data_IF_603505269983
#
_entry.id   IF_603505269983
#
_cell.length_a   1.000
_cell.length_b   1.000
_cell.length_c   1.000
_cell.angle_alpha   90.00
_cell.angle_beta   90.00
_cell.angle_gamma   90.00
#
_symmetry.space_group_name_H-M   'P 1'
#
loop_
_entity.id
_entity.type
_entity.pdbx_description
1 polymer ?
#
# COMPACT_ATOMS: atom_id res chain seq x y z
N UNK A 1 -23.18 -19.45 -22.79
CA UNK A 1 -22.47 -17.90 -22.88
C UNK A 1 -21.40 -17.05 -23.72
N UNK A 2 -20.58 -17.24 -24.91
CA UNK A 2 -19.52 -16.65 -24.74
C UNK A 2 -19.04 -15.18 -24.26
N UNK A 3 -18.64 -14.91 -23.48
CA UNK A 3 -17.86 -13.63 -23.06
C UNK A 3 -17.04 -12.84 -24.24
N UNK A 4 -17.69 -12.26 -24.89
CA UNK A 4 -16.36 -11.33 -25.45
C UNK A 4 -14.98 -11.03 -24.71
N UNK A 5 -14.29 -10.72 -24.90
CA UNK A 5 -12.97 -9.80 -24.05
C UNK A 5 -13.25 -8.78 -24.55
N UNK A 6 -13.76 -7.91 -23.34
CA UNK A 6 -13.80 -6.56 -22.83
C UNK A 6 -12.42 -6.27 -21.90
N UNK A 7 -11.44 -6.82 -22.98
CA UNK A 7 -10.25 -6.27 -22.28
C UNK A 7 -10.18 -4.48 -22.66
N UNK A 8 -10.42 -3.72 -22.09
CA UNK A 8 -9.95 -2.25 -21.65
C UNK A 8 -10.87 -1.41 -22.50
N UNK A 9 -12.22 -1.44 -22.17
CA UNK A 9 -12.90 -0.26 -21.59
C UNK A 9 -12.97 0.36 -20.36
N UNK A 10 -11.52 0.96 -20.11
CA UNK A 10 -11.05 1.88 -19.24
C UNK A 10 -12.00 2.90 -19.90
N UNK A 11 -13.43 3.57 -19.26
CA UNK A 11 -14.02 4.87 -19.53
C UNK A 11 -12.89 5.70 -18.83
N UNK A 12 -12.72 6.28 -20.18
CA UNK A 12 -11.81 7.98 -19.90
C UNK A 12 -13.12 8.99 -19.28
N UNK A 13 -12.45 9.63 -18.17
CA UNK A 13 -13.62 10.04 -17.28
C UNK A 13 -13.27 11.26 -17.83
N UNK A 14 -14.42 11.93 -18.16
CA UNK A 14 -14.16 13.65 -18.53
C UNK A 14 -13.89 14.20 -17.66
N UNK A 15 -13.49 15.82 -18.22
CA UNK A 15 -13.27 16.82 -16.76
C UNK A 15 -14.20 17.05 -16.05
N UNK A 16 -15.68 16.96 -16.19
CA UNK A 16 -16.91 17.18 -15.19
C UNK A 16 -17.07 15.77 -14.19
N UNK A 17 -16.96 14.89 -15.04
CA UNK A 17 -16.83 13.63 -13.87
C UNK A 17 -15.33 13.33 -12.61
N UNK A 18 -14.27 14.07 -13.39
CA UNK A 18 -12.65 14.03 -12.90
C UNK A 18 -13.17 15.24 -11.62
N UNK A 19 -13.85 16.54 -12.04
CA UNK A 19 -13.94 17.36 -11.10
C UNK A 19 -15.54 16.67 -10.17
N UNK A 20 -16.20 15.86 -10.34
CA UNK A 20 -17.13 15.79 -9.51
C UNK A 20 -16.45 14.68 -8.02
N UNK A 21 -15.57 13.50 -8.98
CA UNK A 21 -14.74 12.54 -8.05
C UNK A 21 -13.81 13.31 -7.01
N UNK A 22 -13.18 14.42 -7.16
CA UNK A 22 -12.60 15.38 -6.47
C UNK A 22 -13.07 15.69 -5.50
N UNK A 23 -14.45 16.72 -5.64
CA UNK A 23 -15.25 17.25 -5.17
C UNK A 23 -15.92 16.33 -4.07
N UNK A 24 -15.94 14.73 -4.42
CA UNK A 24 -16.40 13.68 -3.47
C UNK A 24 -15.17 13.38 -2.78
N UNK A 25 -14.09 12.88 -3.00
CA UNK A 25 -12.79 13.08 -2.32
C UNK A 25 -12.98 13.74 -1.16
N UNK A 26 -13.12 15.14 -1.01
CA UNK A 26 -12.89 15.73 -0.20
C UNK A 26 -14.08 16.23 0.72
N UNK A 27 -15.13 15.56 0.45
CA UNK A 27 -16.50 15.87 1.54
C UNK A 27 -16.79 14.06 1.99
N UNK A 28 -15.54 13.22 1.90
CA UNK A 28 -15.52 11.55 2.02
C UNK A 28 -15.10 11.69 3.59
N UNK A 29 -15.80 10.92 4.25
CA UNK A 29 -16.01 10.90 5.79
C UNK A 29 -15.37 9.15 5.63
N UNK A 30 -14.10 8.64 5.62
CA UNK A 30 -13.56 7.70 5.87
C UNK A 30 -14.44 6.42 6.96
N UNK A 31 -15.00 5.74 5.80
CA UNK A 31 -15.19 4.77 7.05
C UNK A 31 -14.26 4.47 7.98
N UNK A 32 -14.46 3.60 9.30
CA UNK A 32 -13.67 3.29 10.81
C UNK A 32 -13.04 2.06 10.41
N UNK A 33 -12.64 1.33 9.30
CA UNK A 33 -12.09 0.64 8.82
C UNK A 33 -10.56 1.43 7.76
N UNK A 34 -11.15 2.06 6.66
CA UNK A 34 -10.05 3.27 6.42
C UNK A 34 -9.37 4.12 6.97
N UNK A 35 -10.21 4.78 7.76
CA UNK A 35 -9.15 5.96 8.94
C UNK A 35 -8.11 4.40 9.74
N UNK A 36 -8.36 3.72 10.37
CA UNK A 36 -8.11 2.52 10.46
C UNK A 36 -6.52 2.48 9.90
N UNK A 37 -6.41 2.17 8.95
CA UNK A 37 -5.64 1.63 8.03
C UNK A 37 -5.04 2.86 7.05
N UNK A 38 -5.38 3.95 7.30
CA UNK A 38 -4.58 5.34 6.75
C UNK A 38 -4.05 5.39 7.94
N UNK A 39 -4.36 5.33 9.52
CA UNK A 39 -3.30 6.01 10.19
C UNK A 39 -2.54 4.87 10.85
N UNK A 40 -3.01 4.00 10.80
CA UNK A 40 -1.63 2.66 10.79
C UNK A 40 -0.82 2.93 9.75
N UNK A 41 -0.85 3.37 8.76
CA UNK A 41 0.22 3.65 7.16
C UNK A 41 0.56 5.08 7.32
N UNK A 42 0.14 5.96 8.34
CA UNK A 42 0.92 7.38 8.13
C UNK A 42 1.71 7.26 9.73
N UNK A 43 1.64 6.14 10.40
CA UNK A 43 2.51 5.74 11.79
C UNK A 43 3.93 4.78 11.12
N UNK A 44 3.92 4.32 9.88
CA UNK A 44 4.69 3.99 9.22
C UNK A 44 6.12 4.59 8.92
N UNK A 45 7.03 4.26 9.01
CA UNK A 45 8.60 5.20 9.53
C UNK A 45 9.03 4.58 8.28
N UNK A 46 9.57 4.72 6.56
CA UNK A 46 9.93 4.28 5.94
C UNK A 46 11.77 4.03 5.97
N UNK A 47 11.82 5.30 6.88
CA UNK A 47 13.53 4.87 7.25
C UNK A 47 13.83 3.88 8.00
N UNK A 48 13.08 3.65 9.31
CA UNK A 48 12.77 2.46 10.66
C UNK A 48 12.93 1.12 9.51
N UNK A 49 11.83 1.17 8.94
CA UNK A 49 11.64 -0.15 7.55
C UNK A 49 13.03 -0.78 7.26
N UNK A 50 13.75 0.82 6.45
CA UNK A 50 15.27 0.27 5.89
C UNK A 50 15.96 -0.27 6.58
N UNK A 51 16.49 0.66 7.76
CA UNK A 51 17.18 0.51 9.26
C UNK A 51 16.88 -1.29 9.26
N UNK A 52 15.89 -1.57 9.62
CA UNK A 52 14.92 -3.10 9.88
C UNK A 52 15.75 -4.23 8.96
N UNK A 53 15.94 -3.84 7.51
CA UNK A 53 15.95 -4.48 6.27
C UNK A 53 17.87 -4.57 6.54
N UNK A 54 18.39 -3.45 6.96
CA UNK A 54 19.70 -3.60 6.85
C UNK A 54 20.31 -4.11 7.67
N UNK A 55 19.75 -4.51 9.18
CA UNK A 55 20.27 -5.28 10.40
C UNK A 55 20.07 -6.72 10.23
N UNK A 56 18.50 -7.32 8.90
CA UNK A 56 18.37 -8.46 8.59
C UNK A 56 19.18 -9.29 7.62
N UNK A 57 20.00 -8.20 6.60
CA UNK A 57 21.13 -8.13 5.64
C UNK A 57 22.26 -8.94 6.38
N UNK A 58 22.84 -8.20 7.56
CA UNK A 58 23.97 -8.05 8.51
C UNK A 58 23.59 -9.75 9.04
N UNK A 59 22.20 -10.06 9.83
CA UNK A 59 21.71 -10.77 10.42
C UNK A 59 22.56 -12.79 9.48
N UNK A 60 22.14 -12.46 8.39
CA UNK A 60 22.01 -13.25 6.89
C UNK A 60 23.68 -13.81 6.64
N UNK A 61 24.40 -12.72 6.92
CA UNK A 61 26.10 -12.63 6.51
C UNK A 61 26.67 -13.03 7.99
N UNK A 62 25.77 -13.49 8.96
CA UNK A 62 26.73 -13.93 10.31
C UNK A 62 26.37 -15.39 10.44
N UNK A 63 27.90 -15.89 10.52
CA UNK A 63 27.61 -17.74 10.42
C UNK A 63 26.79 -17.79 11.72
N UNK A 64 26.57 -19.41 12.05
CA UNK A 64 25.30 -19.56 13.32
C UNK A 64 26.59 -19.72 13.89
N UNK A 65 26.89 -19.45 15.40
CA UNK A 65 28.07 -20.30 16.45
C UNK A 65 26.70 -21.73 16.58
N UNK A 66 28.10 -22.37 15.90
CA UNK A 66 27.94 -23.69 17.04
C UNK A 66 27.76 -24.21 18.45
N UNK A 67 26.85 -25.26 18.93
CA UNK A 67 26.49 -24.85 20.43
C UNK A 67 27.68 -25.17 20.77
N UNK A 68 27.95 -24.70 21.96
CA UNK A 68 28.85 -24.81 22.90
C UNK A 68 28.61 -26.83 23.68
N UNK A 69 29.56 -27.85 23.62
CA UNK A 69 29.92 -29.18 23.35
C UNK A 69 30.13 -29.32 25.46
#
# INVERSE_FOLDING_TARGET
MKHPKEKDVCFKLDATEEAILDVRKQVHIPSPLEQALTDAFNELDPEKENEIEDFLKKLDELEEVPPLE
#
